data_IF_344149822086
#
_entry.id   IF_344149822086
#
_cell.length_a   1.000
_cell.length_b   1.000
_cell.length_c   1.000
_cell.angle_alpha   90.00
_cell.angle_beta   90.00
_cell.angle_gamma   90.00
#
_symmetry.space_group_name_H-M   'P 1'
#
loop_
_entity.id
_entity.type
_entity.pdbx_description
1 polymer ?
#
# COMPACT_ATOMS: atom_id res chain seq x y z
N UNK A 1 -14.43 32.20 -25.34
CA UNK A 1 -14.53 33.80 -25.53
C UNK A 1 -15.71 34.18 -25.01
N UNK A 2 -16.64 33.85 -25.81
CA UNK A 2 -17.96 34.73 -25.15
C UNK A 2 -18.64 34.45 -23.59
N UNK A 3 -17.75 32.95 -22.99
CA UNK A 3 -18.47 32.92 -21.61
C UNK A 3 -17.91 34.37 -21.18
N UNK A 4 -16.16 34.15 -21.23
CA UNK A 4 -15.56 35.57 -20.42
C UNK A 4 -15.97 36.81 -20.83
N UNK A 5 -16.42 37.16 -22.04
CA UNK A 5 -16.91 38.41 -21.89
C UNK A 5 -18.31 38.61 -21.51
N UNK A 6 -19.00 37.51 -21.02
CA UNK A 6 -20.16 38.20 -20.65
C UNK A 6 -19.91 37.29 -18.83
N UNK A 7 -18.86 37.64 -18.83
CA UNK A 7 -18.47 37.91 -16.74
C UNK A 7 -18.63 36.22 -16.21
N UNK A 8 -19.14 35.27 -17.33
CA UNK A 8 -19.27 33.46 -17.29
C UNK A 8 -17.97 33.47 -16.71
N UNK A 9 -17.86 32.14 -15.93
CA UNK A 9 -16.56 31.25 -15.70
C UNK A 9 -16.67 29.93 -16.85
N UNK A 10 -15.43 30.38 -17.54
CA UNK A 10 -15.71 28.96 -18.82
C UNK A 10 -14.91 27.35 -18.29
N UNK A 11 -16.05 26.71 -18.62
CA UNK A 11 -15.73 25.13 -18.19
C UNK A 11 -14.94 24.60 -18.89
N UNK A 12 -13.74 25.23 -19.87
CA UNK A 12 -12.91 24.22 -20.61
C UNK A 12 -12.72 22.97 -21.04
N UNK A 13 -13.93 22.47 -21.36
CA UNK A 13 -14.03 21.24 -21.93
C UNK A 13 -13.02 20.22 -22.32
N UNK A 14 -12.59 21.18 -23.92
CA UNK A 14 -11.28 20.11 -24.36
C UNK A 14 -10.20 19.66 -23.17
N UNK A 15 -9.76 21.01 -22.03
CA UNK A 15 -9.30 20.63 -21.21
C UNK A 15 -8.81 19.67 -20.34
N UNK A 16 -10.62 19.77 -20.00
CA UNK A 16 -10.91 18.87 -19.28
C UNK A 16 -11.30 17.24 -19.40
N UNK A 17 -11.37 17.16 -21.12
CA UNK A 17 -11.29 15.58 -21.50
C UNK A 17 -9.97 15.13 -21.67
N UNK A 18 -8.82 16.08 -21.94
CA UNK A 18 -7.34 15.53 -22.17
C UNK A 18 -6.58 15.53 -20.57
N UNK A 19 -7.08 16.33 -19.77
CA UNK A 19 -7.07 15.91 -18.12
C UNK A 19 -7.34 15.05 -17.75
N UNK A 20 -8.40 14.18 -18.25
CA UNK A 20 -9.29 12.53 -17.76
C UNK A 20 -8.13 11.57 -18.19
N UNK A 21 -7.70 11.51 -19.72
CA UNK A 21 -7.35 10.80 -20.58
C UNK A 21 -5.81 10.34 -20.95
N UNK A 22 -4.94 11.68 -20.63
CA UNK A 22 -3.81 11.40 -21.04
C UNK A 22 -2.83 11.94 -19.36
N UNK A 23 -2.33 10.84 -18.72
CA UNK A 23 -1.80 11.30 -18.13
C UNK A 23 0.24 10.90 -17.90
N UNK A 24 0.12 12.82 -17.21
CA UNK A 24 1.53 13.11 -17.34
C UNK A 24 1.85 13.47 -16.36
N UNK A 25 3.53 13.72 -16.22
CA UNK A 25 4.09 13.21 -14.77
C UNK A 25 4.02 14.87 -14.30
N UNK A 26 3.68 15.91 -14.44
CA UNK A 26 3.19 17.11 -14.51
C UNK A 26 2.39 17.24 -15.08
N UNK A 27 0.71 18.12 -14.67
CA UNK A 27 -0.20 18.79 -15.59
C UNK A 27 -0.54 20.14 -15.15
N UNK A 28 -0.99 21.03 -15.86
CA UNK A 28 -2.03 22.07 -15.55
C UNK A 28 -3.62 21.51 -15.29
N UNK A 29 -4.31 21.47 -13.93
CA UNK A 29 -5.05 21.42 -13.71
C UNK A 29 -6.29 22.62 -14.00
N UNK A 30 -7.60 22.92 -14.31
CA UNK A 30 -8.99 24.05 -14.48
C UNK A 30 -9.56 23.63 -13.20
N UNK A 31 -9.80 24.30 -12.39
CA UNK A 31 -11.32 23.71 -11.74
C UNK A 31 -11.89 24.87 -11.56
N UNK A 32 -13.16 24.54 -10.43
CA UNK A 32 -14.27 25.56 -10.68
C UNK A 32 -14.37 25.12 -9.31
N UNK A 33 -14.22 26.09 -8.23
CA UNK A 33 -14.91 26.19 -6.73
C UNK A 33 -15.49 27.26 -6.30
N UNK A 34 -16.40 27.06 -5.65
CA UNK A 34 -17.35 27.59 -5.49
C UNK A 34 -17.69 29.21 -6.35
N UNK A 35 -18.07 28.72 -7.42
CA UNK A 35 -18.24 29.90 -8.62
C UNK A 35 -16.52 30.50 -8.92
N UNK A 36 -15.69 29.90 -8.66
CA UNK A 36 -14.50 30.52 -9.06
C UNK A 36 -13.12 29.61 -9.78
N UNK A 37 -12.83 30.25 -10.87
CA UNK A 37 -12.11 29.56 -11.60
C UNK A 37 -10.79 29.74 -10.85
N UNK A 38 -10.12 28.68 -11.23
CA UNK A 38 -8.81 28.48 -10.75
C UNK A 38 -8.00 27.81 -11.83
N UNK A 39 -6.81 27.51 -11.90
CA UNK A 39 -5.70 26.77 -12.35
C UNK A 39 -4.55 26.64 -11.54
N UNK A 40 -4.40 25.28 -11.36
CA UNK A 40 -3.20 24.97 -10.73
C UNK A 40 -2.54 23.45 -11.17
N UNK A 41 -1.02 23.63 -10.89
CA UNK A 41 -0.16 22.23 -11.38
C UNK A 41 -0.54 21.15 -10.57
N UNK A 42 -0.94 19.72 -11.02
CA UNK A 42 -0.43 18.42 -10.47
C UNK A 42 0.88 17.80 -10.44
N UNK A 43 1.15 17.61 -9.12
CA UNK A 43 3.03 17.02 -9.44
C UNK A 43 2.56 15.41 -9.39
N UNK A 44 2.85 14.70 -10.19
CA UNK A 44 2.74 13.19 -10.17
C UNK A 44 4.37 12.77 -10.01
N UNK A 45 5.12 13.44 -10.11
CA UNK A 45 6.81 12.55 -9.88
C UNK A 45 6.96 12.40 -8.70
N UNK A 46 6.47 12.35 -7.74
CA UNK A 46 6.92 12.10 -6.22
C UNK A 46 6.81 10.72 -6.28
N UNK A 47 7.38 9.68 -6.22
CA UNK A 47 6.88 8.19 -5.70
C UNK A 47 7.06 8.27 -4.08
N UNK A 48 5.53 6.88 -3.68
CA UNK A 48 5.72 6.77 -2.04
C UNK A 48 6.80 6.68 -1.64
N UNK A 49 7.02 7.80 -0.46
CA UNK A 49 8.33 7.38 0.41
C UNK A 49 8.44 6.07 1.21
N UNK A 50 9.82 6.18 1.17
CA UNK A 50 9.93 4.55 2.24
C UNK A 50 9.32 4.71 3.63
N UNK A 51 9.11 6.05 4.08
CA UNK A 51 8.59 5.89 5.44
C UNK A 51 7.74 7.23 5.16
N UNK A 52 6.59 7.48 6.54
CA UNK A 52 5.81 8.76 6.56
C UNK A 52 6.79 10.04 6.67
N UNK A 53 7.72 9.85 7.04
CA UNK A 53 9.06 11.18 7.37
C UNK A 53 9.82 11.31 6.36
N UNK A 54 9.73 10.41 5.59
CA UNK A 54 10.40 10.68 3.88
C UNK A 54 9.49 11.41 2.99
N UNK A 55 8.27 11.05 2.92
CA UNK A 55 6.91 11.61 2.29
C UNK A 55 6.88 12.48 3.00
N UNK A 56 6.66 12.95 3.59
CA UNK A 56 6.72 14.37 4.35
C UNK A 56 7.70 15.37 4.00
N UNK A 57 9.08 14.95 3.95
CA UNK A 57 10.24 15.30 3.78
C UNK A 57 10.67 15.55 2.48
N UNK A 58 9.78 15.12 1.24
CA UNK A 58 9.70 15.13 0.08
C UNK A 58 9.13 16.61 -0.53
N UNK A 59 7.82 16.41 0.42
CA UNK A 59 6.34 17.48 0.17
C UNK A 59 7.37 18.55 0.44
N UNK A 60 7.56 18.86 1.75
CA UNK A 60 8.47 19.96 2.47
C UNK A 60 9.13 20.78 1.55
N UNK A 61 9.99 19.39 0.73
CA UNK A 61 11.33 20.30 -0.46
C UNK A 61 10.29 20.60 -1.41
N UNK A 62 9.66 20.25 -2.03
CA UNK A 62 8.56 20.41 -3.22
C UNK A 62 8.18 21.51 -3.10
N UNK A 63 7.26 22.21 -2.05
CA UNK A 63 6.62 22.93 -1.46
C UNK A 63 7.57 24.63 -0.86
N UNK A 64 8.47 23.88 -0.80
CA UNK A 64 9.45 25.14 -0.44
C UNK A 64 10.36 25.77 -1.68
N UNK A 65 10.42 25.01 -2.54
CA UNK A 65 11.33 25.20 -3.81
C UNK A 65 10.11 25.85 -4.87
N UNK A 66 8.68 25.45 -4.68
CA UNK A 66 7.67 26.11 -5.49
C UNK A 66 8.15 27.53 -4.96
N UNK A 67 7.67 27.97 -3.71
CA UNK A 67 7.20 29.18 -3.16
C UNK A 67 8.93 29.93 -3.04
N UNK A 68 9.75 29.31 -2.99
CA UNK A 68 11.17 30.21 -3.09
C UNK A 68 11.16 30.74 -4.86
N UNK A 69 11.19 29.49 -5.45
CA UNK A 69 11.14 30.10 -6.82
C UNK A 69 10.55 31.04 -7.50
N UNK A 70 9.18 30.96 -6.84
CA UNK A 70 8.24 32.29 -7.18
C UNK A 70 8.40 33.35 -6.79
N UNK A 71 9.45 33.69 -5.65
CA UNK A 71 9.96 35.27 -5.55
C UNK A 71 11.30 35.55 -6.57
N UNK A 72 11.86 34.59 -6.96
CA UNK A 72 13.47 34.90 -7.25
C UNK A 72 13.30 34.60 -8.43
N UNK A 73 12.44 34.15 -9.41
CA UNK A 73 12.04 33.87 -10.97
C UNK A 73 11.08 33.94 -11.45
N UNK A 74 11.19 34.82 -12.36
CA UNK A 74 9.87 35.97 -13.00
C UNK A 74 9.59 34.79 -14.35
N UNK A 75 10.54 34.04 -15.02
CA UNK A 75 10.50 33.80 -16.03
C UNK A 75 11.91 32.59 -16.51
N UNK A 76 11.54 31.63 -15.74
CA UNK A 76 12.50 30.06 -15.97
C UNK A 76 12.94 29.72 -17.71
N UNK A 77 12.22 30.44 -18.30
CA UNK A 77 12.22 29.80 -20.05
C UNK A 77 13.19 30.49 -20.32
N UNK A 78 14.03 31.67 -19.39
CA UNK A 78 15.36 32.70 -19.85
C UNK A 78 16.84 31.84 -19.45
N UNK A 79 15.82 30.97 -18.36
CA UNK A 79 17.22 30.45 -17.53
C UNK A 79 17.59 29.36 -18.17
N UNK A 80 16.64 28.34 -18.56
CA UNK A 80 17.10 27.24 -19.15
C UNK A 80 15.94 26.60 -20.25
N UNK A 81 16.78 26.01 -21.50
CA UNK A 81 15.86 25.61 -22.55
C UNK A 81 15.12 24.39 -22.17
N UNK A 82 13.92 24.12 -22.68
CA UNK A 82 12.87 22.85 -22.61
C UNK A 82 13.57 21.46 -22.80
N UNK A 83 14.72 21.79 -23.84
CA UNK A 83 15.42 20.66 -24.01
C UNK A 83 16.49 20.04 -23.52
N UNK A 84 16.98 21.06 -22.50
CA UNK A 84 17.83 20.74 -21.10
C UNK A 84 17.05 20.52 -20.00
N UNK A 85 15.84 21.01 -20.02
CA UNK A 85 14.92 20.89 -18.63
C UNK A 85 14.15 19.26 -18.96
N UNK A 86 14.07 19.00 -20.19
CA UNK A 86 13.58 17.01 -20.35
C UNK A 86 14.70 16.62 -20.77
N UNK A 87 16.10 16.86 -20.53
CA UNK A 87 17.01 15.56 -20.63
C UNK A 87 17.56 15.73 -19.13
N UNK A 88 17.36 16.75 -18.45
CA UNK A 88 17.70 16.84 -16.58
C UNK A 88 16.89 15.58 -15.99
N UNK A 89 15.22 15.64 -16.65
CA UNK A 89 14.22 14.99 -15.98
C UNK A 89 14.68 13.38 -16.37
N UNK A 90 14.51 13.20 -17.72
CA UNK A 90 15.36 11.68 -17.95
C UNK A 90 16.38 11.18 -17.19
N UNK A 91 17.39 12.25 -17.16
CA UNK A 91 18.79 11.11 -16.77
C UNK A 91 18.56 11.14 -15.11
N UNK A 92 17.84 12.35 -14.06
CA UNK A 92 17.83 12.04 -12.76
C UNK A 92 16.70 10.86 -12.81
N UNK A 93 15.85 10.12 -13.77
CA UNK A 93 14.90 9.16 -13.42
C UNK A 93 15.72 8.25 -13.55
N UNK A 94 16.74 7.93 -14.21
CA UNK A 94 17.93 7.02 -14.66
C UNK A 94 18.65 6.79 -13.83
N UNK A 95 19.47 7.84 -13.11
CA UNK A 95 20.21 7.82 -12.61
C UNK A 95 20.53 8.34 -10.67
N UNK A 96 19.10 9.01 -10.78
CA UNK A 96 19.57 9.39 -9.35
C UNK A 96 20.08 10.59 -9.26
N UNK A 97 20.75 10.11 -7.92
CA UNK A 97 21.85 11.32 -7.26
C UNK A 97 23.22 11.88 -7.71
N UNK A 98 23.38 10.31 -9.31
CA UNK A 98 24.23 10.34 -9.73
C UNK A 98 24.56 11.09 -10.63
N UNK A 99 22.80 12.05 -11.08
CA UNK A 99 23.00 12.92 -12.18
C UNK A 99 23.62 14.05 -12.08
N UNK A 100 24.27 14.27 -13.69
CA UNK A 100 24.98 15.48 -13.70
C UNK A 100 24.11 16.65 -14.52
N UNK A 101 23.39 17.14 -14.17
CA UNK A 101 22.22 18.76 -14.51
C UNK A 101 23.28 19.43 -15.60
N UNK A 102 22.95 19.96 -16.48
CA UNK A 102 22.78 21.42 -17.23
C UNK A 102 21.33 22.27 -16.72
N UNK A 103 21.79 22.77 -15.98
CA UNK A 103 21.08 24.17 -14.78
C UNK A 103 21.26 25.22 -15.71
N UNK A 104 20.60 26.12 -14.47
CA UNK A 104 20.24 27.35 -15.54
C UNK A 104 21.78 28.05 -16.15
N UNK A 105 21.35 29.09 -17.16
CA UNK A 105 22.12 29.19 -18.00
C UNK A 105 23.58 28.20 -18.58
N UNK A 106 23.26 27.20 -18.51
CA UNK A 106 24.29 25.98 -19.17
C UNK A 106 24.79 25.62 -17.51
N UNK A 107 25.08 26.14 -16.71
CA UNK A 107 25.64 25.44 -15.67
C UNK A 107 25.83 23.57 -15.13
N UNK A 108 27.14 23.57 -15.30
CA UNK A 108 27.01 21.90 -15.24
C UNK A 108 27.08 21.97 -13.30
N UNK A 109 26.71 20.85 -13.25
CA UNK A 109 26.24 20.83 -11.86
C UNK A 109 25.82 19.09 -11.36
N UNK A 110 26.72 19.22 -10.37
CA UNK A 110 26.33 17.54 -10.05
C UNK A 110 24.54 17.63 -8.94
N UNK A 111 23.57 16.30 -9.05
CA UNK A 111 22.87 16.58 -8.31
C UNK A 111 22.96 16.76 -6.59
N UNK A 112 23.72 16.37 -6.43
CA UNK A 112 24.29 16.16 -4.53
C UNK A 112 24.51 17.97 -4.68
N UNK A 113 25.54 18.21 -5.91
CA UNK A 113 25.98 19.81 -5.11
C UNK A 113 24.68 20.63 -5.21
N UNK A 114 23.88 20.45 -6.64
CA UNK A 114 22.58 21.53 -6.75
C UNK A 114 22.04 21.05 -5.24
N UNK A 115 21.59 20.03 -5.21
CA UNK A 115 20.41 20.00 -3.78
C UNK A 115 20.95 20.70 -2.66
N UNK A 116 22.21 20.57 -2.10
CA UNK A 116 22.83 20.90 -0.90
C UNK A 116 23.36 21.94 -1.24
N UNK A 117 23.50 22.76 -2.12
CA UNK A 117 23.87 24.12 -2.32
C UNK A 117 23.02 25.46 -2.77
N UNK A 118 22.00 24.96 -3.36
CA UNK A 118 21.17 26.02 -4.15
C UNK A 118 19.83 25.44 -3.69
N UNK A 119 18.72 24.49 -4.04
CA UNK A 119 17.77 23.53 -3.48
C UNK A 119 17.34 23.95 -2.12
N UNK A 120 18.29 23.56 -1.23
CA UNK A 120 17.97 23.39 -0.09
C UNK A 120 17.60 24.59 0.73
N UNK A 121 18.83 25.83 0.85
CA UNK A 121 18.53 26.95 0.49
C UNK A 121 17.60 27.80 0.56
N UNK A 122 17.24 27.54 -0.88
CA UNK A 122 16.05 27.65 -1.82
C UNK A 122 14.47 27.63 -0.95
N UNK A 123 14.53 26.09 -0.78
CA UNK A 123 13.82 25.45 -0.61
C UNK A 123 13.10 25.97 1.31
N UNK A 124 14.56 25.99 2.41
CA UNK A 124 14.23 27.01 3.12
C UNK A 124 13.48 28.13 3.36
N UNK A 125 13.94 29.32 2.69
CA UNK A 125 13.68 30.43 2.44
C UNK A 125 12.29 30.13 1.96
N UNK A 126 11.99 29.38 0.97
CA UNK A 126 10.63 29.36 0.79
C UNK A 126 9.41 28.94 1.70
N UNK A 127 9.81 28.36 2.10
CA UNK A 127 8.93 27.71 3.46
C UNK A 127 8.77 28.81 4.86
N UNK A 128 10.10 29.59 4.66
CA UNK A 128 10.32 30.34 5.98
C UNK A 128 8.54 31.11 5.24
N UNK A 129 9.13 31.95 4.07
CA UNK A 129 8.13 33.06 3.28
C UNK A 129 6.31 32.52 3.46
N UNK A 130 6.38 30.96 3.91
CA UNK A 130 4.98 30.23 3.97
C UNK A 130 4.55 30.23 5.19
N UNK A 131 5.29 30.69 6.39
CA UNK A 131 5.22 30.90 7.72
C UNK A 131 4.97 29.59 8.26
N UNK A 132 6.07 28.35 7.83
CA UNK A 132 5.42 27.16 7.90
C UNK A 132 7.31 27.04 9.31
N UNK A 133 6.89 26.29 10.57
CA UNK A 133 7.25 26.89 11.65
C UNK A 133 8.75 26.19 11.26
N UNK A 134 9.69 27.01 12.38
CA UNK A 134 10.97 26.12 11.97
C UNK A 134 11.45 25.15 12.24
N UNK A 135 11.03 24.40 13.46
CA UNK A 135 10.90 22.99 14.18
C UNK A 135 11.10 22.01 13.07
N UNK A 136 9.59 22.26 11.88
CA UNK A 136 9.64 21.45 10.80
C UNK A 136 10.56 21.75 9.77
N UNK A 137 10.78 22.63 9.63
CA UNK A 137 11.64 23.41 8.65
C UNK A 137 13.09 22.39 8.34
N UNK A 138 13.65 22.91 9.52
CA UNK A 138 14.61 21.65 10.05
C UNK A 138 14.84 20.36 10.17
N UNK A 139 13.45 19.83 10.77
CA UNK A 139 13.17 18.33 10.54
C UNK A 139 13.35 17.91 9.05
N UNK A 140 12.43 18.13 8.74
CA UNK A 140 12.17 17.40 7.24
C UNK A 140 13.11 18.14 5.98
N UNK A 141 13.79 18.99 5.95
CA UNK A 141 14.83 19.49 5.15
C UNK A 141 16.01 18.77 5.55
N UNK A 142 15.98 18.44 6.72
CA UNK A 142 17.27 17.92 7.32
C UNK A 142 17.12 16.29 7.00
N UNK A 143 15.46 15.91 7.01
CA UNK A 143 16.09 14.42 6.65
C UNK A 143 16.46 14.43 4.49
N UNK A 144 16.19 15.35 4.08
CA UNK A 144 16.42 15.54 2.45
C UNK A 144 18.30 15.68 2.42
N UNK A 145 18.89 16.70 3.32
CA UNK A 145 20.30 16.69 3.74
C UNK A 145 20.93 15.43 3.81
N UNK A 146 20.54 15.10 4.87
CA UNK A 146 21.10 13.65 5.19
C UNK A 146 21.20 12.25 4.46
N UNK A 147 19.90 12.58 3.57
CA UNK A 147 19.67 11.85 2.78
C UNK A 147 20.84 11.40 1.32
N UNK A 148 20.67 12.93 1.09
CA UNK A 148 21.72 13.55 0.04
C UNK A 148 23.11 12.98 0.18
N UNK A 149 23.30 13.53 1.45
CA UNK A 149 24.63 13.54 1.82
C UNK A 149 25.55 11.95 1.59
N UNK A 150 24.34 11.26 2.27
CA UNK A 150 24.56 9.41 2.90
C UNK A 150 24.68 8.81 1.30
N UNK A 151 24.31 9.81 0.11
CA UNK A 151 23.63 8.71 -0.96
C UNK A 151 22.67 7.56 -0.62
N UNK A 152 21.92 7.46 -0.06
CA UNK A 152 20.92 6.11 0.83
C UNK A 152 19.32 6.79 0.48
N UNK A 153 19.40 6.38 -0.70
CA UNK A 153 17.66 6.55 -1.31
C UNK A 153 16.99 5.55 -0.83
N UNK A 154 15.31 5.37 -0.95
CA UNK A 154 14.95 4.61 -1.25
C UNK A 154 14.99 2.79 -2.13
N UNK A 155 15.36 3.28 -2.96
CA UNK A 155 15.55 2.58 -4.38
C UNK A 155 17.40 1.99 -4.00
N UNK A 156 18.16 3.22 -3.48
CA UNK A 156 19.81 3.03 -3.19
C UNK A 156 19.82 1.79 -2.38
N UNK A 157 18.47 2.07 -1.05
CA UNK A 157 18.99 0.76 0.27
C UNK A 157 18.13 -0.28 -0.08
N UNK A 158 17.22 -0.41 -1.59
CA UNK A 158 16.50 -1.48 -1.91
C UNK A 158 17.33 -2.20 -2.43
N UNK A 159 17.95 -1.82 -3.15
CA UNK A 159 19.26 -2.33 -4.38
C UNK A 159 20.15 -2.91 -3.67
N UNK A 160 21.09 -2.59 -2.39
CA UNK A 160 21.92 -2.80 -1.36
C UNK A 160 21.55 -4.13 -0.55
N UNK A 161 20.40 -3.64 -0.61
CA UNK A 161 19.67 -4.74 0.77
C UNK A 161 19.40 -6.06 -0.08
N UNK A 162 18.42 -6.18 -1.43
CA UNK A 162 18.82 -7.39 -2.83
C UNK A 162 19.36 -7.41 -2.95
N UNK A 163 20.74 -6.86 -3.28
CA UNK A 163 22.13 -7.33 -3.39
C UNK A 163 22.99 -8.03 -2.76
N UNK A 164 22.80 -7.75 -1.17
CA UNK A 164 23.47 -8.46 -0.13
C UNK A 164 22.53 -10.09 0.20
N UNK A 165 21.36 -9.52 -0.12
CA UNK A 165 20.60 -11.12 0.55
C UNK A 165 20.54 -12.23 -0.56
N UNK A 166 20.73 -11.62 -1.58
CA UNK A 166 20.98 -12.66 -3.24
C UNK A 166 21.80 -13.24 -3.05
N UNK A 167 23.22 -12.91 -2.31
CA UNK A 167 24.54 -13.79 -2.38
C UNK A 167 24.08 -15.24 -1.50
N UNK A 168 23.31 -14.76 -0.32
CA UNK A 168 22.93 -15.74 0.66
C UNK A 168 22.08 -16.61 0.77
N UNK A 169 20.85 -15.75 -0.15
CA UNK A 169 19.33 -17.06 -0.27
C UNK A 169 18.61 -16.85 -1.25
N UNK A 170 17.26 -17.49 -1.59
CA UNK A 170 16.74 -17.17 -2.68
C UNK A 170 16.04 -15.77 -3.12
N UNK A 171 15.20 -15.94 -4.12
CA UNK A 171 14.60 -15.18 -4.24
C UNK A 171 13.54 -14.47 -3.37
N UNK A 172 12.74 -15.80 -3.60
CA UNK A 172 11.25 -15.66 -2.55
C UNK A 172 12.20 -15.08 -1.23
N UNK A 173 12.55 -15.59 -0.38
CA UNK A 173 12.94 -15.39 0.92
C UNK A 173 14.08 -13.99 1.28
N UNK A 174 14.53 -13.56 0.30
CA UNK A 174 14.75 -12.13 -0.13
C UNK A 174 13.73 -11.03 -0.10
N UNK A 175 12.95 -11.66 -1.07
CA UNK A 175 11.71 -10.34 -0.66
C UNK A 175 11.33 -10.60 0.40
N UNK A 176 11.28 -11.84 1.15
CA UNK A 176 10.15 -11.84 2.40
C UNK A 176 10.92 -10.73 2.93
N UNK A 177 11.98 -11.28 3.22
CA UNK A 177 12.79 -10.25 4.32
C UNK A 177 13.19 -8.88 3.74
N UNK A 178 13.27 -8.51 2.91
CA UNK A 178 13.04 -6.88 1.93
C UNK A 178 11.55 -6.35 2.68
N UNK A 179 10.69 -6.83 2.27
CA UNK A 179 8.80 -6.55 2.63
C UNK A 179 9.00 -6.39 4.22
N UNK A 180 9.72 -7.24 5.18
CA UNK A 180 9.23 -7.24 6.65
C UNK A 180 10.34 -6.36 7.32
N UNK A 181 11.61 -6.17 6.73
CA UNK A 181 12.51 -5.16 6.93
C UNK A 181 12.02 -3.57 6.57
N UNK A 182 11.25 -3.35 5.47
CA UNK A 182 10.27 -2.38 5.18
C UNK A 182 9.37 -2.06 6.08
N UNK A 183 8.35 -2.78 5.93
CA UNK A 183 7.56 -2.65 7.18
C UNK A 183 7.79 -2.19 8.67
N UNK A 184 8.80 -3.34 8.80
CA UNK A 184 9.24 -3.17 10.42
C UNK A 184 9.95 -0.97 10.96
N UNK A 185 10.44 -0.57 10.02
CA UNK A 185 11.32 0.75 9.11
C UNK A 185 10.04 1.45 9.19
N UNK A 186 8.96 1.34 8.66
CA UNK A 186 7.88 2.40 8.06
C UNK A 186 7.17 2.33 9.55
N UNK A 187 6.76 1.30 10.05
CA UNK A 187 6.04 1.16 11.60
C UNK A 187 6.79 2.11 13.11
N UNK A 188 8.09 2.65 13.16
CA UNK A 188 8.96 2.77 13.52
C UNK A 188 9.21 4.44 13.00
N UNK A 189 8.57 5.09 12.09
CA UNK A 189 8.66 6.08 11.50
C UNK A 189 10.35 6.82 11.12
N UNK A 190 11.35 5.97 10.48
CA UNK A 190 12.74 6.14 10.57
C UNK A 190 12.88 6.34 9.56
N UNK A 191 13.66 7.59 9.21
CA UNK A 191 13.49 8.07 7.43
C UNK A 191 14.44 6.73 7.01
N UNK A 192 14.58 6.60 5.76
CA UNK A 192 15.66 6.06 4.97
C UNK A 192 17.18 5.44 4.81
N UNK A 193 17.57 6.87 5.11
CA UNK A 193 19.17 6.99 5.13
C UNK A 193 19.72 6.15 6.46
N UNK A 194 18.95 6.14 7.14
CA UNK A 194 19.28 5.62 8.49
C UNK A 194 18.71 4.18 8.84
N UNK A 195 18.18 3.05 7.58
CA UNK A 195 17.91 2.82 7.79
C UNK A 195 19.14 1.04 7.32
N UNK A 196 18.96 0.17 8.37
CA UNK A 196 20.25 -0.98 8.53
C UNK A 196 19.70 -1.85 7.48
N UNK A 197 20.88 -2.43 6.36
CA UNK A 197 20.73 -3.44 5.57
C UNK A 197 20.20 -4.57 6.29
N UNK A 198 18.96 -5.25 6.33
CA UNK A 198 18.59 -6.54 6.69
C UNK A 198 19.94 -7.60 6.44
N UNK A 199 19.79 -8.84 7.57
CA UNK A 199 20.52 -9.77 7.25
C UNK A 199 19.57 -10.47 7.53
N UNK A 200 20.00 -12.48 7.34
CA UNK A 200 19.05 -12.93 6.64
C UNK A 200 17.98 -13.35 8.11
N UNK A 201 18.90 -13.33 9.39
CA UNK A 201 18.48 -13.44 10.50
C UNK A 201 17.05 -13.11 10.80
N UNK A 202 16.74 -11.43 10.38
CA UNK A 202 15.53 -10.42 10.20
C UNK A 202 14.24 -11.03 9.38
N UNK A 203 14.89 -12.31 9.09
CA UNK A 203 13.41 -13.08 8.16
C UNK A 203 13.84 -13.76 8.83
N UNK A 204 14.08 -15.20 9.47
CA UNK A 204 14.54 -16.08 10.43
C UNK A 204 13.98 -15.76 11.78
N UNK A 205 13.88 -14.59 12.03
CA UNK A 205 13.24 -14.02 13.28
C UNK A 205 11.52 -14.31 13.14
N UNK A 206 11.16 -13.71 11.60
CA UNK A 206 9.50 -13.62 11.38
C UNK A 206 9.53 -15.31 11.44
N UNK A 207 10.13 -16.00 10.71
CA UNK A 207 9.53 -17.46 10.58
C UNK A 207 9.63 -18.28 12.08
N UNK A 208 9.98 -18.00 13.19
CA UNK A 208 9.96 -18.37 14.19
C UNK A 208 9.37 -18.30 15.25
N UNK A 209 8.99 -16.85 15.08
CA UNK A 209 7.63 -16.24 16.27
C UNK A 209 6.36 -15.81 15.35
N UNK A 210 5.35 -16.64 15.84
CA UNK A 210 4.33 -16.58 15.38
C UNK A 210 3.96 -16.66 14.35
N UNK A 211 3.99 -17.56 13.27
CA UNK A 211 3.16 -17.33 11.73
C UNK A 211 1.67 -17.10 11.89
N UNK A 212 1.01 -16.16 11.95
CA UNK A 212 -0.27 -15.51 12.68
C UNK A 212 -1.43 -16.03 11.40
N UNK A 213 -2.39 -16.42 12.05
CA UNK A 213 -3.79 -16.71 11.23
C UNK A 213 -3.79 -15.54 9.70
N UNK A 214 -3.61 -14.47 10.32
CA UNK A 214 -3.63 -13.22 9.08
C UNK A 214 -2.91 -13.56 8.18
N UNK A 215 -1.72 -14.29 8.20
CA UNK A 215 -0.48 -14.26 6.99
C UNK A 215 -1.44 -15.62 6.11
N UNK A 216 -1.98 -16.26 6.77
CA UNK A 216 -2.63 -17.32 6.13
C UNK A 216 -3.81 -17.65 5.88
N UNK A 217 -4.73 -16.58 5.98
CA UNK A 217 -6.47 -16.51 6.29
C UNK A 217 -6.65 -16.64 4.71
N UNK A 218 -8.03 -16.88 4.44
CA UNK A 218 -8.27 -16.55 3.07
C UNK A 218 -9.34 -15.44 3.59
N UNK A 219 -9.24 -14.34 2.67
CA UNK A 219 -9.32 -13.20 2.45
C UNK A 219 -11.12 -13.09 1.75
N UNK A 220 -11.18 -13.32 0.48
CA UNK A 220 -11.74 -13.34 -0.87
C UNK A 220 -12.96 -14.35 -0.55
N UNK A 221 -13.80 -13.83 0.47
CA UNK A 221 -14.63 -14.75 1.18
C UNK A 221 -15.69 -14.90 0.31
N UNK A 222 -16.85 -16.03 0.34
CA UNK A 222 -18.13 -16.59 -0.40
C UNK A 222 -18.85 -15.88 0.76
N UNK A 223 -19.67 -15.02 1.31
CA UNK A 223 -21.20 -14.91 1.95
C UNK A 223 -22.20 -14.92 2.22
N UNK A 224 -23.16 -15.69 3.16
CA UNK A 224 -24.75 -15.29 2.88
C UNK A 224 -25.25 -14.57 4.00
N UNK A 225 -26.46 -14.04 3.76
CA UNK A 225 -27.21 -13.38 4.79
C UNK A 225 -27.96 -14.62 5.60
N UNK A 226 -28.60 -14.08 6.94
CA UNK A 226 -29.32 -14.77 7.33
C UNK A 226 -30.56 -15.67 6.76
N UNK A 227 -31.20 -14.21 5.78
CA UNK A 227 -32.62 -14.75 5.16
C UNK A 227 -32.21 -15.68 3.98
N UNK A 228 -31.15 -15.30 3.44
CA UNK A 228 -31.01 -16.20 1.95
C UNK A 228 -30.94 -17.72 2.02
N UNK A 229 -31.60 -18.53 1.15
CA UNK A 229 -32.23 -19.51 1.34
C UNK A 229 -31.38 -21.09 1.13
N UNK A 230 -31.37 -21.80 1.84
CA UNK A 230 -30.59 -23.07 2.08
C UNK A 230 -29.95 -23.15 0.56
N UNK A 231 -30.68 -23.39 -0.20
CA UNK A 231 -30.15 -23.71 -1.91
C UNK A 231 -29.22 -23.16 -2.45
N UNK A 232 -29.40 -21.56 -2.06
CA UNK A 232 -28.03 -20.76 -2.61
C UNK A 232 -26.79 -21.49 -2.01
N UNK A 233 -26.97 -21.20 -0.65
CA UNK A 233 -25.68 -21.80 0.07
C UNK A 233 -24.93 -23.10 0.00
N UNK A 234 -25.91 -24.34 -0.96
CA UNK A 234 -25.55 -25.55 -1.43
C UNK A 234 -24.82 -25.04 -2.95
N UNK A 235 -25.63 -23.87 -3.66
CA UNK A 235 -24.62 -23.73 -4.81
C UNK A 235 -23.62 -22.96 -4.80
N UNK A 236 -23.37 -21.92 -3.99
CA UNK A 236 -22.16 -21.33 -3.86
C UNK A 236 -20.88 -22.56 -3.63
N UNK A 237 -21.34 -23.06 -2.52
CA UNK A 237 -20.08 -24.56 -2.13
C UNK A 237 -19.74 -25.73 -3.02
N UNK A 238 -20.92 -25.56 -4.06
CA UNK A 238 -20.64 -26.67 -4.97
C UNK A 238 -19.82 -25.92 -6.46
N UNK A 239 -20.41 -24.77 -6.58
CA UNK A 239 -19.58 -23.91 -7.87
C UNK A 239 -18.50 -23.38 -7.37
N UNK A 240 -17.55 -23.06 -5.57
CA UNK A 240 -16.54 -22.48 -5.39
C UNK A 240 -15.85 -23.52 -5.22
N UNK A 241 -16.46 -25.13 -5.06
CA UNK A 241 -15.71 -26.31 -4.53
C UNK A 241 -15.16 -25.98 -3.09
N UNK A 242 -15.86 -25.52 -2.21
CA UNK A 242 -15.87 -25.15 -0.57
C UNK A 242 -16.90 -25.81 -0.08
N UNK A 243 -16.48 -25.93 1.37
CA UNK A 243 -17.08 -26.61 2.53
C UNK A 243 -17.79 -26.01 3.79
N UNK A 244 -17.20 -24.55 3.37
CA UNK A 244 -18.04 -23.38 4.50
C UNK A 244 -18.67 -22.15 4.25
N UNK A 245 -19.68 -21.62 4.34
CA UNK A 245 -19.96 -20.19 4.21
C UNK A 245 -20.19 -19.32 5.35
N UNK A 246 -19.56 -18.65 5.79
CA UNK A 246 -19.93 -17.52 6.76
C UNK A 246 -21.08 -16.73 6.20
N UNK A 247 -22.31 -16.64 7.23
CA UNK A 247 -23.09 -15.85 7.19
C UNK A 247 -22.82 -14.41 8.40
N UNK A 248 -23.42 -13.46 7.26
CA UNK A 248 -23.08 -12.12 7.87
C UNK A 248 -24.17 -11.37 7.87
N UNK A 249 -24.17 -10.08 8.53
CA UNK A 249 -25.45 -9.25 8.78
C UNK A 249 -25.34 -8.04 8.17
N UNK A 250 -26.32 -6.88 7.66
CA UNK A 250 -25.73 -6.27 7.08
C UNK A 250 -25.02 -4.88 7.36
N UNK A 251 -24.33 -5.00 8.70
CA UNK A 251 -22.94 -4.20 9.25
C UNK A 251 -21.18 -4.93 8.89
N UNK A 252 -21.83 -6.28 8.22
CA UNK A 252 -20.65 -7.05 7.94
C UNK A 252 -20.05 -7.58 8.77
N UNK A 253 -20.82 -8.12 10.11
CA UNK A 253 -20.87 -8.88 11.41
C UNK A 253 -21.12 -10.46 11.55
N UNK A 254 -19.94 -11.07 11.79
CA UNK A 254 -20.59 -13.01 11.90
C UNK A 254 -21.57 -12.95 12.81
N UNK A 255 -22.35 -13.81 11.88
CA UNK A 255 -24.14 -13.83 12.92
C UNK A 255 -23.91 -15.56 13.16
N UNK A 256 -23.62 -16.22 11.97
CA UNK A 256 -23.45 -17.51 11.86
C UNK A 256 -22.28 -18.64 11.12
N UNK A 257 -22.56 -19.62 10.93
CA UNK A 257 -21.63 -20.52 10.00
C UNK A 257 -22.02 -21.68 9.44
N UNK A 258 -22.04 -22.00 8.05
CA UNK A 258 -22.93 -22.97 7.57
C UNK A 258 -21.91 -23.88 6.74
N UNK A 259 -21.98 -25.30 6.90
CA UNK A 259 -21.27 -26.19 6.22
C UNK A 259 -21.58 -27.26 5.26
N UNK A 260 -20.99 -27.69 4.38
CA UNK A 260 -21.97 -28.89 3.94
C UNK A 260 -22.36 -30.09 4.66
N UNK A 261 -22.29 -30.28 5.45
CA UNK A 261 -22.43 -31.43 6.64
C UNK A 261 -23.83 -31.27 7.52
N UNK A 262 -23.95 -29.69 7.42
CA UNK A 262 -25.25 -29.29 7.72
C UNK A 262 -26.30 -29.34 6.58
N UNK A 263 -26.27 -28.86 5.39
CA UNK A 263 -26.37 -28.76 4.21
C UNK A 263 -27.22 -30.05 3.68
N UNK A 264 -25.97 -31.35 3.74
CA UNK A 264 -26.21 -32.65 3.60
C UNK A 264 -27.05 -33.26 4.86
N UNK A 265 -27.52 -32.85 6.13
CA UNK A 265 -27.98 -33.44 6.99
C UNK A 265 -29.95 -32.46 7.06
N UNK A 266 -29.98 -31.15 6.09
CA UNK A 266 -31.33 -30.52 5.92
C UNK A 266 -31.57 -31.58 4.63
N UNK A 267 -30.79 -31.81 4.08
CA UNK A 267 -31.18 -32.12 2.29
C UNK A 267 -31.86 -34.09 2.78
N UNK A 268 -31.43 -34.53 3.86
CA UNK A 268 -31.35 -36.06 4.00
C UNK A 268 -32.08 -36.33 5.28
N UNK A 269 -33.04 -35.01 6.09
CA UNK A 269 -33.84 -35.34 6.84
C UNK A 269 -35.29 -34.82 6.29
N UNK A 270 -35.80 -34.60 7.30
CA UNK A 270 -37.70 -34.61 7.23
C UNK A 270 -37.57 -34.01 6.06
N UNK A 271 -37.12 -33.08 6.01
CA UNK A 271 -37.31 -31.77 5.55
C UNK A 271 -37.36 -32.21 3.84
N UNK A 272 -36.76 -33.09 3.65
CA UNK A 272 -36.51 -33.37 1.92
C UNK A 272 -37.75 -33.01 1.13
N UNK A 273 -38.77 -32.71 1.78
CA UNK A 273 -39.98 -32.59 0.83
C UNK A 273 -40.84 -31.21 1.50
N UNK A 274 -39.95 -30.18 1.64
CA UNK A 274 -40.56 -28.75 2.18
C UNK A 274 -40.85 -28.43 0.97
N UNK A 275 -42.29 -27.71 0.82
CA UNK A 275 -42.48 -27.04 -0.72
C UNK A 275 -42.02 -25.32 -0.57
N UNK A 276 -41.65 -24.39 0.91
CA UNK A 276 -40.81 -23.63 1.14
C UNK A 276 -39.56 -23.42 1.38
N UNK A 277 -39.17 -22.51 0.92
CA UNK A 277 -37.88 -22.30 0.81
C UNK A 277 -37.42 -22.31 2.44
N UNK A 278 -36.31 -22.91 2.80
CA UNK A 278 -35.76 -22.83 3.95
C UNK A 278 -34.37 -21.01 4.21
N UNK A 279 -34.57 -20.50 5.08
CA UNK A 279 -33.39 -19.70 5.03
C UNK A 279 -32.59 -20.07 6.13
N UNK A 280 -31.17 -19.64 5.63
CA UNK A 280 -29.84 -20.29 6.27
C UNK A 280 -30.28 -20.27 8.11
N UNK A 281 -30.50 -18.98 8.33
CA UNK A 281 -30.54 -18.89 9.98
C UNK A 281 -31.33 -20.32 10.53
N UNK A 282 -31.60 -21.01 9.57
CA UNK A 282 -32.25 -21.85 9.92
C UNK A 282 -31.77 -23.36 9.79
N UNK A 283 -30.63 -23.38 9.52
CA UNK A 283 -29.66 -24.21 9.88
C UNK A 283 -27.90 -24.36 9.79
N UNK A 284 -28.12 -22.90 10.08
CA UNK A 284 -26.44 -22.48 10.56
C UNK A 284 -26.15 -22.37 11.72
N UNK A 285 -24.72 -22.55 12.24
CA UNK A 285 -24.13 -22.74 13.50
C UNK A 285 -24.54 -21.14 14.08
N UNK A 286 -25.31 -20.80 15.44
CA UNK A 286 -25.44 -19.28 15.40
C UNK A 286 -23.64 -18.76 16.38
N UNK A 287 -22.91 -19.51 17.17
CA UNK A 287 -22.16 -19.21 17.79
C UNK A 287 -20.98 -19.86 17.12
N UNK A 288 -20.87 -19.64 15.83
CA UNK A 288 -19.36 -20.15 15.25
C UNK A 288 -17.96 -20.36 15.80
N UNK A 289 -17.65 -21.14 16.59
CA UNK A 289 -15.65 -20.72 17.61
C UNK A 289 -14.67 -20.22 16.04
N UNK A 290 -14.24 -18.87 16.56
CA UNK A 290 -13.75 -17.58 15.59
C UNK A 290 -12.15 -17.81 16.37
N UNK A 291 -11.44 -17.49 15.61
CA UNK A 291 -10.10 -16.83 16.27
C UNK A 291 -9.80 -15.16 15.18
N UNK A 292 -8.65 -14.88 16.57
CA UNK A 292 -8.30 -13.29 16.06
C UNK A 292 -7.19 -13.35 14.96
N UNK A 293 -7.22 -11.98 14.07
CA UNK A 293 -6.19 -12.54 13.07
C UNK A 293 -4.77 -12.29 13.84
N UNK A 294 -4.08 -12.00 15.05
CA UNK A 294 -3.48 -11.63 15.36
C UNK A 294 -2.67 -13.14 16.45
N UNK A 295 -3.69 -14.33 16.53
CA UNK A 295 -3.47 -15.62 16.62
C UNK A 295 -2.51 -16.53 16.17
N UNK A 296 -2.10 -17.22 16.36
CA UNK A 296 -0.65 -18.22 16.02
C UNK A 296 -1.83 -19.30 15.44
N UNK A 297 -1.09 -19.70 14.27
CA UNK A 297 -1.04 -20.53 13.23
C UNK A 297 -1.10 -22.44 14.10
N UNK A 298 -0.36 -21.85 15.23
CA UNK A 298 -0.59 -23.49 16.34
C UNK A 298 -1.79 -22.81 17.02
N UNK A 299 -1.95 -21.88 17.77
CA UNK A 299 -3.85 -21.99 18.17
C UNK A 299 -4.60 -22.16 17.20
N UNK A 300 -4.30 -21.86 15.92
CA UNK A 300 -5.52 -22.24 14.51
C UNK A 300 -5.70 -23.95 15.11
N UNK A 301 -4.81 -24.34 14.88
CA UNK A 301 -4.60 -25.97 14.83
C UNK A 301 -5.30 -26.41 16.03
N UNK A 302 -4.70 -25.91 17.02
CA UNK A 302 -5.54 -26.58 18.31
C UNK A 302 -6.66 -26.11 18.77
N UNK A 303 -7.10 -25.09 17.95
CA UNK A 303 -8.38 -24.91 18.13
C UNK A 303 -9.49 -25.41 17.59
N UNK A 304 -8.68 -25.72 16.08
CA UNK A 304 -9.62 -26.80 14.99
C UNK A 304 -9.59 -28.53 15.77
N UNK A 305 -8.57 -29.09 16.04
CA UNK A 305 -8.38 -30.31 16.59
C UNK A 305 -9.62 -30.65 17.77
N UNK A 306 -9.19 -29.67 19.03
CA UNK A 306 -9.97 -30.06 20.32
C UNK A 306 -11.31 -30.12 20.02
N UNK A 307 -11.87 -29.05 18.40
CA UNK A 307 -13.68 -28.87 18.90
C UNK A 307 -13.79 -29.95 17.44
N UNK A 308 -12.93 -30.46 17.16
CA UNK A 308 -13.26 -31.41 16.09
C UNK A 308 -14.13 -30.78 14.53
N UNK A 309 -13.27 -29.48 14.00
CA UNK A 309 -13.86 -28.52 13.25
C UNK A 309 -13.26 -28.29 12.60
N UNK A 310 -13.13 -28.09 10.90
CA UNK A 310 -12.55 -27.81 9.84
C UNK A 310 -12.40 -26.56 9.83
N UNK A 311 -13.16 -25.10 9.88
CA UNK A 311 -12.84 -24.07 9.61
C UNK A 311 -13.16 -23.15 10.96
N UNK A 312 -12.31 -22.31 10.76
CA UNK A 312 -11.90 -21.21 12.29
C UNK A 312 -12.63 -19.70 10.88
N UNK A 313 -13.63 -19.16 11.62
CA UNK A 313 -13.99 -18.00 10.95
C UNK A 313 -12.93 -16.91 11.89
N UNK A 314 -12.44 -15.57 10.77
CA UNK A 314 -11.18 -14.96 11.92
C UNK A 314 -12.38 -13.55 11.75
N UNK A 315 -11.99 -13.03 12.59
CA UNK A 315 -13.13 -11.77 13.19
C UNK A 315 -12.13 -10.93 13.82
N UNK A 316 -12.10 -9.68 13.58
CA UNK A 316 -11.53 -8.39 14.42
C UNK A 316 -12.43 -8.01 14.96
N UNK A 317 -12.97 -8.05 16.27
CA UNK A 317 -14.03 -7.39 16.88
C UNK A 317 -15.41 -8.34 16.59
N UNK A 318 -16.56 -8.09 16.27
CA UNK A 318 -17.70 -8.90 15.71
C UNK A 318 -17.34 -9.04 14.02
N UNK A 319 -16.17 -8.24 13.28
CA UNK A 319 -16.54 -8.29 12.16
C UNK A 319 -15.57 -9.01 11.28
N UNK A 320 -16.12 -10.15 10.40
CA UNK A 320 -15.63 -11.08 9.59
C UNK A 320 -14.56 -10.53 8.78
N UNK A 321 -13.61 -11.25 8.86
CA UNK A 321 -12.32 -10.64 7.70
C UNK A 321 -11.33 -12.08 7.11
N UNK A 322 -11.98 -13.04 7.54
CA UNK A 322 -10.66 -14.03 6.92
C UNK A 322 -11.57 -15.61 6.93
N UNK A 323 -11.36 -16.66 7.01
CA UNK A 323 -11.61 -17.99 6.96
C UNK A 323 -10.42 -18.27 7.12
N UNK A 324 -9.95 -19.18 8.03
CA UNK A 324 -8.44 -20.53 8.05
C UNK A 324 -9.01 -21.74 8.50
N UNK A 325 -8.94 -22.76 7.04
CA UNK A 325 -9.10 -23.84 7.14
C UNK A 325 -8.52 -24.87 7.17
N UNK A 326 -8.43 -26.38 7.28
CA UNK A 326 -7.76 -27.44 7.11
C UNK A 326 -7.13 -27.13 5.83
N UNK A 327 -7.35 -27.06 4.69
CA UNK A 327 -6.47 -26.99 3.81
C UNK A 327 -5.41 -25.20 3.69
N UNK A 328 -5.90 -24.94 4.34
CA UNK A 328 -5.10 -23.47 4.33
C UNK A 328 -3.36 -24.09 5.11
N UNK A 329 -3.57 -24.98 6.28
CA UNK A 329 -2.53 -25.65 6.36
C UNK A 329 -1.78 -26.64 5.42
N UNK A 330 -2.15 -27.04 4.60
CA UNK A 330 -1.19 -27.65 3.42
C UNK A 330 -0.38 -26.58 2.86
N UNK A 331 -1.29 -25.24 2.89
CA UNK A 331 -0.12 -24.30 1.88
C UNK A 331 1.01 -23.83 3.00
N UNK A 332 0.57 -23.68 4.10
CA UNK A 332 1.57 -23.46 5.38
C UNK A 332 2.87 -25.01 5.65
N UNK A 333 2.30 -25.71 5.26
CA UNK A 333 3.33 -27.24 4.97
C UNK A 333 4.30 -27.34 3.97
N UNK A 334 3.71 -26.58 2.94
CA UNK A 334 4.43 -26.65 1.49
C UNK A 334 5.48 -25.62 1.77
N UNK A 335 5.24 -24.68 2.21
CA UNK A 335 5.99 -23.18 2.41
C UNK A 335 7.51 -23.60 3.39
N UNK A 336 6.92 -24.91 4.52
CA UNK A 336 7.91 -24.49 5.63
C UNK A 336 8.72 -26.03 5.19
N UNK A 337 8.28 -26.92 4.28
CA UNK A 337 9.36 -28.21 3.67
C UNK A 337 9.79 -27.41 2.59
N UNK A 338 9.93 -26.69 1.62
CA UNK A 338 10.49 -25.62 0.71
C UNK A 338 12.06 -25.09 1.29
N UNK A 339 11.34 -24.84 2.58
CA UNK A 339 12.67 -23.95 3.68
C UNK A 339 13.84 -25.20 3.91
N UNK A 340 13.35 -25.97 4.17
CA UNK A 340 13.99 -27.37 5.06
C UNK A 340 15.12 -28.08 3.58
N UNK A 341 14.39 -27.61 2.67
CA UNK A 341 15.38 -28.39 1.10
C UNK A 341 16.55 -27.98 1.00
N UNK A 342 16.75 -26.73 1.58
CA UNK A 342 17.97 -26.03 1.41
C UNK A 342 18.82 -25.77 2.19
N UNK A 343 18.87 -26.59 3.36
CA UNK A 343 20.11 -26.77 4.36
C UNK A 343 20.95 -28.16 4.32
N UNK A 344 20.89 -28.80 2.86
CA UNK A 344 21.78 -30.11 2.89
C UNK A 344 22.99 -29.48 2.15
#
# INVERSE_FOLDING_TARGET
MEKIDTGQVPELKALAVHNSTIYRWNRPCYGITNGKAHLRIENRILPSGPSVVDEMANAAFWLGLMNGYRHEIKDVTKLMDFDAAKTNFANAAQHGLETQFTWFNGKKVSASNLILKELLPLAEQGLKHANVDTKDINKYLGVIRERVESGMTGSQWMLNAYSKLRKETTXEDTMTILTASTLKNQKKNIPVHKWKVPELDDGLKLNHHSLLVEEFMERDLFTVQPDDIVELVAEIMDWQEIRYVAVEDDEGDLVGLTTSRMLLRHFNGXHRFDKEPVSVKXIMSTEPITIAPEATIQEAMDKLQKHNIGCLPVIKGKRLIGXITANSFLDITKRLLKGTKKRK
#
